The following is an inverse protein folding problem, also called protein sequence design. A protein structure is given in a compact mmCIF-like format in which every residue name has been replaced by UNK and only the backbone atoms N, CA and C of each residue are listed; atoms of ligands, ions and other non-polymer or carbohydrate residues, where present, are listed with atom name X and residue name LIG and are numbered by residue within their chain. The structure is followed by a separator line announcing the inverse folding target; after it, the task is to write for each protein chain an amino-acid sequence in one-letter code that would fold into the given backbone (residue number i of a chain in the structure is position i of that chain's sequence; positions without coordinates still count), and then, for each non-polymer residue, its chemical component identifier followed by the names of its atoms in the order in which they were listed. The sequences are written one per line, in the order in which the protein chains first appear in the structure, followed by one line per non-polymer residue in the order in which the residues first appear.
data_IF_283511847320
#
_entry.id   IF_283511847320
#
_cell.length_a   1.000
_cell.length_b   1.000
_cell.length_c   1.000
_cell.angle_alpha   90.00
_cell.angle_beta   90.00
_cell.angle_gamma   90.00
#
_symmetry.space_group_name_H-M   'P 1'
#
loop_
_entity.id
_entity.type
_entity.pdbx_description
1 polymer ?
#
# COMPACT_ATOMS: atom_id res chain seq x y z
N UNK A 1 7.67 10.16 -7.31
CA UNK A 1 7.08 9.79 -8.66
C UNK A 1 5.31 9.58 -8.56
N UNK A 2 4.76 9.93 -9.06
CA UNK A 2 3.12 9.79 -8.98
C UNK A 2 2.53 8.72 -10.25
N UNK A 3 2.07 7.66 -9.98
CA UNK A 3 1.53 6.57 -11.38
C UNK A 3 -0.49 6.99 -10.37
N UNK A 4 -0.94 7.36 -11.56
CA UNK A 4 -2.33 7.47 -11.13
C UNK A 4 -3.23 6.08 -12.13
N UNK A 5 -4.33 5.41 -11.77
CA UNK A 5 -5.09 4.42 -11.85
C UNK A 5 -6.34 3.73 -11.06
N UNK A 6 -6.57 2.83 -11.68
CA UNK A 6 -7.72 2.41 -10.02
C UNK A 6 -7.21 1.30 -9.30
N UNK A 7 -7.31 1.55 -8.00
CA UNK A 7 -6.54 0.65 -7.27
C UNK A 7 -6.93 0.84 -5.51
N UNK A 8 -8.06 0.76 -5.69
CA UNK A 8 -9.25 0.64 -4.99
C UNK A 8 -9.31 -0.72 -4.11
N UNK A 9 -9.33 -1.65 -4.73
CA UNK A 9 -9.32 -3.37 -4.78
C UNK A 9 -7.83 -3.72 -4.16
N UNK A 10 -6.84 -2.82 -4.40
CA UNK A 10 -5.22 -3.08 -4.21
C UNK A 10 -5.15 -2.64 -2.60
N UNK A 11 -5.85 -1.36 -2.15
CA UNK A 11 -5.82 -1.06 -1.26
C UNK A 11 -6.68 -1.76 -0.20
N UNK A 12 -7.63 -1.89 -0.20
CA UNK A 12 -8.66 -2.35 0.35
C UNK A 12 -8.46 -4.09 0.81
N UNK A 13 -7.49 -4.69 -0.28
CA UNK A 13 -6.67 -6.16 -0.14
C UNK A 13 -5.68 -5.72 1.23
N UNK A 14 -4.93 -5.11 0.45
CA UNK A 14 -3.50 -4.78 1.75
C UNK A 14 -3.89 -4.12 2.82
N UNK A 15 -5.03 -3.59 2.98
CA UNK A 15 -5.51 -2.97 4.39
C UNK A 15 -5.89 -4.22 5.40
N UNK A 16 -6.78 -4.72 4.32
CA UNK A 16 -7.41 -6.02 5.18
C UNK A 16 -6.26 -7.08 5.73
N UNK A 17 -5.27 -7.23 5.05
CA UNK A 17 -4.28 -8.10 4.80
C UNK A 17 -3.62 -8.05 6.60
N UNK A 18 -3.32 -6.66 6.74
CA UNK A 18 -2.63 -6.10 7.82
C UNK A 18 -3.82 -5.86 8.82
N UNK A 19 -4.56 -5.58 8.75
CA UNK A 19 -5.46 -5.26 9.80
C UNK A 19 -5.85 -6.84 10.21
N UNK A 20 -5.80 -8.20 9.53
CA UNK A 20 -5.77 -9.37 10.33
C UNK A 20 -4.67 -10.12 10.51
N UNK A 21 -3.68 -10.09 9.92
CA UNK A 21 -2.44 -10.61 10.29
C UNK A 21 -1.55 -9.92 11.01
N UNK A 22 -1.75 -8.42 11.11
CA UNK A 22 -1.11 -8.03 12.70
C UNK A 22 0.69 -8.02 12.02
N UNK A 23 1.23 -8.52 11.37
CA UNK A 23 2.68 -8.27 10.69
C UNK A 23 2.75 -6.90 9.91
N UNK A 24 3.73 -6.05 10.38
CA UNK A 24 4.53 -5.40 10.36
C UNK A 24 5.58 -5.49 8.98
N UNK A 25 5.88 -6.39 8.72
CA UNK A 25 6.72 -6.77 7.54
C UNK A 25 6.09 -7.97 6.88
N UNK A 26 5.73 -8.12 5.45
CA UNK A 26 5.49 -8.94 4.48
C UNK A 26 6.30 -8.96 3.89
N UNK A 27 6.09 -10.50 2.68
CA UNK A 27 6.77 -9.86 0.91
C UNK A 27 5.58 -10.94 0.11
N UNK A 28 5.86 -10.09 -0.63
CA UNK A 28 4.81 -9.99 -2.13
C UNK A 28 5.15 -10.25 -3.57
N UNK A 29 5.36 -11.48 -3.32
CA UNK A 29 6.19 -11.66 -5.04
C UNK A 29 7.53 -10.85 -5.16
N UNK A 30 8.35 -11.19 -4.11
CA UNK A 30 9.91 -10.91 -3.92
C UNK A 30 9.82 -9.71 -3.37
N UNK A 31 8.97 -8.89 -3.08
CA UNK A 31 9.65 -7.25 -2.56
C UNK A 31 8.29 -7.22 -1.15
N UNK A 32 10.00 -6.90 -0.71
CA UNK A 32 9.76 -6.93 1.26
C UNK A 32 9.09 -5.48 1.47
N UNK A 33 7.72 -5.57 1.97
CA UNK A 33 6.77 -4.73 2.24
C UNK A 33 6.65 -4.37 3.59
N UNK A 34 7.21 -3.35 4.09
CA UNK A 34 7.02 -2.66 5.62
C UNK A 34 5.84 -1.92 5.79
N UNK A 35 4.73 -2.11 6.72
CA UNK A 35 3.93 -1.55 6.50
C UNK A 35 4.73 -0.49 7.98
N UNK A 36 3.89 0.79 7.58
CA UNK A 36 4.15 2.34 8.12
C UNK A 36 2.75 2.82 8.71
N UNK A 37 2.18 3.46 8.03
CA UNK A 37 0.79 4.16 8.69
C UNK A 37 -0.50 3.54 7.42
N UNK A 38 -1.09 4.16 8.27
CA UNK A 38 -2.93 4.03 6.99
C UNK A 38 -3.69 5.63 7.66
N UNK A 39 -4.20 5.59 6.78
CA UNK A 39 -5.38 7.20 7.11
C UNK A 39 -7.04 6.17 6.59
N UNK A 40 -7.80 7.47 7.80
CA UNK A 40 -9.19 6.83 6.94
C UNK A 40 -10.29 8.06 6.59
N UNK A 41 -11.03 7.65 6.35
CA UNK A 41 -11.95 8.89 5.48
C UNK A 41 -12.71 8.92 6.40
N UNK A 42 -13.25 10.02 7.42
CA UNK A 42 -14.26 10.40 8.43
C UNK A 42 -15.77 10.28 7.41
N UNK A 43 -17.00 10.55 8.49
CA UNK A 43 -17.61 10.67 7.87
C UNK A 43 -17.96 12.44 7.23
N UNK A 44 -17.18 13.06 7.34
CA UNK A 44 -17.56 14.64 6.91
C UNK A 44 -16.65 14.59 5.54
N UNK A 45 -15.59 13.62 4.85
CA UNK A 45 -14.99 13.44 3.81
C UNK A 45 -13.11 13.59 4.36
N UNK A 46 -13.11 13.93 5.61
CA UNK A 46 -11.88 14.44 6.45
C UNK A 46 -10.78 13.24 6.36
N UNK A 47 -9.56 13.33 5.75
CA UNK A 47 -8.83 12.26 6.25
C UNK A 47 -8.17 12.36 7.51
N UNK A 48 -7.91 11.37 8.45
CA UNK A 48 -7.28 11.11 9.87
C UNK A 48 -6.36 11.39 9.32
N UNK A 49 -5.50 12.29 10.23
CA UNK A 49 -3.86 12.29 10.50
C UNK A 49 -3.16 10.28 10.28
N UNK A 50 -1.78 10.53 10.01
CA UNK A 50 -1.60 9.24 9.96
C UNK A 50 -1.12 8.11 11.22
N UNK A 51 -1.83 6.82 10.91
CA UNK A 51 -1.95 5.93 12.31
C UNK A 51 -0.76 5.14 12.16
N UNK A 52 -0.08 4.61 12.99
CA UNK A 52 0.99 3.93 12.70
C UNK A 52 0.37 2.56 13.42
N UNK A 53 -0.53 2.31 14.15
CA UNK A 53 -1.43 1.29 14.48
C UNK A 53 -1.92 0.20 12.82
N UNK A 54 -2.48 -0.74 12.88
CA UNK A 54 -2.81 -1.69 12.11
C UNK A 54 -3.99 -0.86 11.69
N UNK A 55 -4.61 -0.87 10.60
CA UNK A 55 -6.39 -0.24 10.14
C UNK A 55 -7.26 -1.42 11.16
N UNK A 56 -8.08 -0.90 11.98
CA UNK A 56 -9.48 -1.61 12.16
C UNK A 56 -9.97 -2.34 11.32
N UNK A 57 -10.61 -3.67 11.21
CA UNK A 57 -10.88 -4.72 10.44
C UNK A 57 -12.72 -4.58 9.98
N UNK A 58 -13.22 -3.40 10.65
CA UNK A 58 -14.43 -3.15 10.71
C UNK A 58 -14.27 -2.06 9.94
N UNK A 59 -13.27 -1.06 9.73
CA UNK A 59 -13.20 0.13 8.81
C UNK A 59 -12.23 0.32 7.88
N UNK A 60 -11.58 -0.77 6.94
CA UNK A 60 -11.04 -1.38 6.22
C UNK A 60 -11.05 -0.57 4.82
N UNK A 61 -13.11 -0.78 4.55
CA UNK A 61 -13.51 0.14 3.66
C UNK A 61 -12.89 1.47 3.53
N UNK A 62 -12.92 2.42 4.84
CA UNK A 62 -12.55 3.46 4.79
C UNK A 62 -11.46 3.87 4.75
N UNK A 63 -10.18 3.11 4.57
CA UNK A 63 -8.94 3.48 4.39
C UNK A 63 -8.56 4.34 3.11
N UNK A 64 -8.16 5.31 3.36
CA UNK A 64 -8.06 6.01 2.20
C UNK A 64 -6.38 6.06 1.63
N UNK A 65 -5.26 5.78 2.47
CA UNK A 65 -4.05 5.82 1.79
C UNK A 65 -3.55 4.86 3.04
N UNK A 66 -2.38 3.81 2.85
CA UNK A 66 -1.46 3.03 2.81
C UNK A 66 -0.11 3.64 2.54
N UNK A 67 0.32 3.82 4.02
CA UNK A 67 2.09 4.24 3.23
C UNK A 67 2.87 2.85 3.98
N UNK A 68 3.93 2.73 3.13
CA UNK A 68 4.36 1.45 3.11
C UNK A 68 5.99 1.73 3.08
N UNK A 69 7.02 1.04 3.46
CA UNK A 69 8.87 1.19 3.03
C UNK A 69 8.38 -0.54 1.87
N UNK A 70 8.86 -0.18 0.58
CA UNK A 70 8.98 -1.04 0.32
C UNK A 70 10.47 -1.56 -0.43
N UNK A 71 11.13 -2.71 -0.12
CA UNK A 71 12.37 -3.05 -0.54
C UNK A 71 12.05 -3.70 -1.91
N UNK A 72 12.96 -2.77 -2.79
CA UNK A 72 12.79 -3.58 -4.36
C UNK A 72 13.69 -4.51 -4.63
N UNK A 73 13.64 -5.38 -5.79
CA UNK A 73 14.21 -6.52 -6.19
C UNK A 73 15.58 -5.68 -6.62
N UNK A 74 15.69 -4.93 -6.63
CA UNK A 74 17.32 -3.92 -7.35
C UNK A 74 17.61 -4.04 -5.87
N UNK A 75 17.79 -4.32 -5.22
CA UNK A 75 18.71 -4.21 -3.87
C UNK A 75 19.34 -3.09 -3.58
N UNK A 76 18.27 -2.11 -4.01
CA UNK A 76 18.05 -0.43 -3.62
C UNK A 76 18.00 -0.66 -2.55
N UNK A 77 18.31 1.12 -1.87
CA UNK A 77 18.20 1.59 -0.52
C UNK A 77 15.86 1.26 -0.83
N UNK A 78 15.35 1.32 0.81
CA UNK A 78 13.31 0.73 0.92
C UNK A 78 13.57 2.38 -0.16
N UNK A 79 12.17 2.13 -0.65
CA UNK A 79 10.76 3.16 -1.16
C UNK A 79 9.60 3.31 -0.29
N UNK A 80 9.85 4.47 -0.14
CA UNK A 80 8.28 4.66 0.45
C UNK A 80 7.32 4.73 -0.66
N UNK A 81 6.43 3.98 -0.21
CA UNK A 81 5.31 3.89 -1.14
C UNK A 81 4.10 4.14 -0.33
N UNK A 82 3.57 5.25 -0.84
CA UNK A 82 1.84 5.52 -0.59
C UNK A 82 1.06 4.97 -1.35
N UNK A 83 -0.42 4.13 -1.32
CA UNK A 83 -1.61 3.46 -2.30
C UNK A 83 -1.97 4.53 -1.61
N UNK A 84 -2.78 4.89 -2.45
CA UNK A 84 -4.29 5.72 -2.55
C UNK A 84 -5.38 5.20 -3.40
N UNK A 85 -6.57 5.17 -3.48
CA UNK A 85 -7.62 4.32 -4.92
C UNK A 85 -7.61 5.04 -5.77
N UNK A 86 -6.76 6.20 -6.09
CA UNK A 86 -6.35 6.89 -7.66
C UNK A 86 -4.86 6.73 -7.88
N UNK A 87 -4.53 6.41 -7.15
CA UNK A 87 -2.55 6.99 -7.77
C UNK A 87 -1.79 5.65 -6.55
N UNK A 88 -0.71 5.30 -6.98
CA UNK A 88 0.90 5.58 -5.76
C UNK A 88 1.05 6.68 -6.19
N UNK A 89 2.27 6.88 -4.96
CA UNK A 89 3.13 7.87 -4.92
C UNK A 89 4.76 6.93 -4.08
N UNK A 90 5.63 6.85 -5.11
CA UNK A 90 6.87 6.51 -4.45
C UNK A 90 7.66 7.75 -4.07
N UNK A 91 8.27 7.62 -2.67
CA UNK A 91 9.56 9.26 -2.89
C UNK A 91 10.83 7.85 -2.43
N UNK A 92 11.74 8.51 -3.19
CA UNK A 92 12.91 8.09 -3.56
C UNK A 92 13.50 7.43 -4.72
N UNK A 93 14.80 7.20 -5.28
CA UNK A 93 15.51 7.24 -6.31
C UNK A 93 14.22 5.53 -7.07
N UNK A 94 13.31 5.49 -7.62
CA UNK A 94 12.68 4.37 -8.01
C UNK A 94 12.64 4.87 -9.65
N UNK A 95 12.55 3.77 -10.67
CA UNK A 95 12.43 4.18 -12.08
C UNK A 95 11.12 3.96 -12.23
N UNK A 96 10.67 5.03 -13.31
CA UNK A 96 8.78 4.14 -14.11
C UNK A 96 9.04 2.47 -13.89
N UNK A 97 9.85 2.09 -14.95
CA UNK A 97 9.94 0.86 -15.05
C UNK A 97 9.64 -0.51 -13.83
N UNK A 98 10.49 0.29 -12.72
CA UNK A 98 10.72 -0.66 -11.49
C UNK A 98 9.21 -0.44 -10.85
N UNK A 99 8.59 0.74 -10.63
CA UNK A 99 7.63 1.17 -10.23
C UNK A 99 6.33 0.54 -10.78
N UNK A 100 6.32 0.49 -12.55
CA UNK A 100 5.04 -0.36 -12.97
C UNK A 100 5.01 -2.08 -12.39
N UNK A 101 6.40 -2.61 -12.63
CA UNK A 101 7.05 -3.79 -12.26
C UNK A 101 6.39 -4.15 -10.37
N UNK A 102 6.39 -3.39 -9.89
CA UNK A 102 6.34 -3.26 -8.61
C UNK A 102 4.27 -3.38 -8.46
N UNK A 103 3.80 -2.63 -8.94
CA UNK A 103 2.35 -2.46 -8.93
C UNK A 103 1.81 -3.41 -9.50
N UNK A 104 2.15 -3.61 -11.25
CA UNK A 104 1.55 -5.16 -11.59
C UNK A 104 1.95 -6.44 -10.76
N UNK A 105 3.07 -6.20 -9.85
CA UNK A 105 2.56 -7.96 -9.25
C UNK A 105 2.52 -7.50 -8.04
N UNK A 106 1.91 -6.80 -7.08
CA UNK A 106 0.91 -5.96 -6.13
C UNK A 106 0.00 -6.62 -6.39
N UNK A 107 -1.12 -6.24 -7.77
CA UNK A 107 -1.93 -5.95 -8.48
C UNK A 107 -2.38 -7.50 -8.39
N UNK A 108 -1.64 -8.32 -9.53
CA UNK A 108 -1.31 -10.00 -10.26
C UNK A 108 -1.73 -10.60 -8.68
N UNK A 109 -0.97 -9.72 -7.49
CA UNK A 109 -1.67 -10.70 -6.49
C UNK A 109 -2.49 -10.69 -5.55
N UNK A 110 -3.22 -9.22 -5.75
CA UNK A 110 -4.56 -9.20 -4.94
C UNK A 110 -5.79 -9.89 -5.76
N UNK A 111 -5.31 -10.01 -7.35
CA UNK A 111 -6.35 -11.01 -7.99
C UNK A 111 -6.60 -12.18 -7.65
N UNK A 112 -5.01 -12.84 -6.90
CA UNK A 112 -5.32 -14.50 -6.58
C UNK A 112 -6.10 -14.77 -5.35
N UNK A 113 -6.61 -13.64 -4.38
CA UNK A 113 -7.33 -14.22 -3.46
C UNK A 113 -9.05 -13.61 -3.71
N UNK A 114 -9.16 -13.39 -4.82
CA UNK A 114 -10.74 -12.74 -4.75
C UNK A 114 -11.52 -14.19 -5.98
#
# INVERSE_FOLDING_TARGET
MRVSGDFADVLTYLAMLFARKRMKQIEISGYGIQYLSYRILGPDMSESGDNSEFPPADSVDRVSCLSLLAVMQSGRAPVRVSIRWDYYTFEGSVSEEEAGKFIDRIDQSTFRYF
#
